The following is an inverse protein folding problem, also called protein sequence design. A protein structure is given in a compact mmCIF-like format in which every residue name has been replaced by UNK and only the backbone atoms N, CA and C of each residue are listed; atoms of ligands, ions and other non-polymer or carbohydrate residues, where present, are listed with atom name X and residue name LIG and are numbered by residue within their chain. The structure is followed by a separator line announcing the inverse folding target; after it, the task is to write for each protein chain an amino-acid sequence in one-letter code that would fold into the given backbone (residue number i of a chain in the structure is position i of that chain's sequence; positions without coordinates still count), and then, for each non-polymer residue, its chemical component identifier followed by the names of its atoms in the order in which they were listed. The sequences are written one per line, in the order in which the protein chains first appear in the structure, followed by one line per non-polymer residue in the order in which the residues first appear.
data_IF_269272261776
#
_entry.id   IF_269272261776
#
_cell.length_a   1.000
_cell.length_b   1.000
_cell.length_c   1.000
_cell.angle_alpha   90.00
_cell.angle_beta   90.00
_cell.angle_gamma   90.00
#
_symmetry.space_group_name_H-M   'P 1'
#
loop_
_entity.id
_entity.type
_entity.pdbx_description
1 polymer ?
#
# COMPACT_ATOMS: atom_id res chain seq x y z
N UNK A 1 2.06 -11.39 -19.04
CA UNK A 1 1.98 -10.44 -17.74
C UNK A 1 0.84 -11.22 -17.08
N UNK A 2 0.04 -12.29 -16.53
CA UNK A 2 -0.17 -12.80 -15.05
C UNK A 2 1.17 -13.15 -14.53
N UNK A 3 2.41 -13.36 -14.59
CA UNK A 3 3.14 -13.97 -13.94
C UNK A 3 3.52 -12.73 -13.45
N UNK A 4 3.75 -11.16 -13.94
CA UNK A 4 4.11 -10.00 -13.59
C UNK A 4 3.08 -9.68 -12.40
N UNK A 5 2.16 -9.65 -12.91
CA UNK A 5 1.07 -9.44 -11.55
C UNK A 5 1.16 -10.19 -10.04
N UNK A 6 1.07 -11.61 -10.65
CA UNK A 6 1.72 -12.50 -9.42
C UNK A 6 2.79 -12.09 -8.25
N UNK A 7 3.84 -11.41 -9.48
CA UNK A 7 4.92 -11.11 -8.78
C UNK A 7 5.02 -10.17 -7.65
N UNK A 8 4.09 -9.19 -8.68
CA UNK A 8 3.59 -7.51 -7.53
C UNK A 8 2.90 -8.46 -6.09
N UNK A 9 2.17 -9.18 -6.93
CA UNK A 9 1.03 -10.06 -5.23
C UNK A 9 1.94 -10.50 -4.64
N UNK A 10 3.06 -11.36 -4.68
CA UNK A 10 4.47 -11.80 -3.80
C UNK A 10 4.84 -10.65 -2.96
N UNK A 11 5.06 -9.65 -3.68
CA UNK A 11 6.31 -8.52 -2.66
C UNK A 11 4.69 -8.03 -1.83
N UNK A 12 4.09 -7.25 -2.52
CA UNK A 12 2.56 -6.75 -1.58
C UNK A 12 2.33 -7.42 -0.35
N UNK A 13 2.34 -9.04 -0.56
CA UNK A 13 2.22 -9.70 0.63
C UNK A 13 3.06 -9.92 1.40
N UNK A 14 4.43 -10.26 1.00
CA UNK A 14 5.59 -10.13 2.01
C UNK A 14 5.41 -8.58 3.01
N UNK A 15 5.33 -7.37 2.14
CA UNK A 15 5.25 -6.17 3.22
C UNK A 15 4.26 -6.46 4.03
N UNK A 16 2.75 -6.48 3.54
CA UNK A 16 1.83 -6.69 4.39
C UNK A 16 2.35 -7.91 5.49
N UNK A 17 2.45 -9.00 5.54
CA UNK A 17 3.09 -10.15 6.19
C UNK A 17 3.91 -9.08 7.53
N UNK A 18 4.85 -8.36 6.79
CA UNK A 18 6.18 -7.65 7.70
C UNK A 18 5.02 -7.01 8.19
N UNK A 19 4.41 -5.66 8.08
CA UNK A 19 3.26 -4.97 8.83
C UNK A 19 2.59 -6.06 10.37
N UNK A 20 2.02 -6.74 9.66
CA UNK A 20 1.06 -7.62 10.65
C UNK A 20 1.95 -8.12 11.84
N UNK A 21 3.40 -9.21 11.53
CA UNK A 21 4.01 -9.70 12.21
C UNK A 21 4.88 -8.13 13.17
N UNK A 22 4.84 -7.61 12.69
CA UNK A 22 5.83 -5.91 13.43
C UNK A 22 4.55 -5.74 14.44
N UNK A 23 3.37 -5.68 14.08
CA UNK A 23 1.96 -5.12 14.74
C UNK A 23 2.02 -6.55 16.16
N UNK A 24 2.86 -7.61 16.21
CA UNK A 24 2.92 -8.43 17.00
C UNK A 24 3.73 -8.59 18.45
N UNK A 25 4.62 -7.40 18.50
CA UNK A 25 6.18 -7.26 19.12
C UNK A 25 5.17 -6.70 20.28
N UNK A 26 6.16 -7.07 21.35
CA UNK A 26 5.69 -6.25 22.71
C UNK A 26 6.13 -4.48 22.78
N UNK A 27 6.84 -4.05 21.92
CA UNK A 27 6.91 -2.97 21.60
C UNK A 27 7.31 -2.89 19.54
N UNK A 28 6.06 -2.37 19.39
CA UNK A 28 5.55 -2.25 17.69
C UNK A 28 6.87 -1.37 17.11
N UNK A 29 7.64 -1.67 16.60
CA UNK A 29 8.49 -0.26 14.87
C UNK A 29 7.32 0.14 14.32
N UNK A 30 6.80 1.40 14.61
CA UNK A 30 5.72 1.59 13.88
C UNK A 30 5.63 2.33 13.16
N UNK A 31 6.46 2.83 12.45
CA UNK A 31 7.28 3.96 11.35
C UNK A 31 7.52 2.81 10.47
N UNK A 32 8.39 1.57 10.61
CA UNK A 32 8.26 0.71 10.15
C UNK A 32 6.97 -0.52 9.55
N UNK A 33 6.33 -0.02 9.99
CA UNK A 33 4.79 -1.08 9.78
C UNK A 33 4.17 0.08 8.93
N UNK A 34 4.17 1.52 9.42
CA UNK A 34 3.69 2.30 8.52
C UNK A 34 4.23 2.10 7.39
N UNK A 35 5.53 2.23 7.16
CA UNK A 35 5.89 2.08 5.88
C UNK A 35 5.79 1.14 4.96
N UNK A 36 5.79 -0.72 5.42
CA UNK A 36 5.23 -1.72 4.71
C UNK A 36 3.59 -1.44 4.32
N UNK A 37 3.15 -0.61 5.50
CA UNK A 37 1.94 -0.54 4.82
C UNK A 37 1.49 0.20 3.79
N UNK A 38 2.42 1.03 3.52
CA UNK A 38 2.01 1.83 2.04
C UNK A 38 3.10 0.96 0.97
N UNK A 39 3.60 0.35 1.37
CA UNK A 39 4.44 -0.42 0.53
C UNK A 39 3.27 -1.47 -0.18
N UNK A 40 3.15 -1.86 1.14
CA UNK A 40 2.35 -3.32 0.67
C UNK A 40 0.69 -2.65 -0.96
N UNK A 41 0.43 -1.61 -0.18
CA UNK A 41 -0.44 -0.96 -0.71
C UNK A 41 -0.31 -0.05 -2.01
N UNK A 42 1.26 -0.04 -2.35
CA UNK A 42 1.55 0.52 -3.81
C UNK A 42 0.95 -0.93 -4.71
N UNK A 43 2.08 -1.36 -4.23
CA UNK A 43 2.33 -2.95 -4.78
C UNK A 43 0.62 -3.47 -5.53
N UNK A 44 -0.20 -3.64 -4.73
CA UNK A 44 -1.39 -4.03 -5.17
C UNK A 44 -2.01 -3.34 -6.30
N UNK A 45 -2.19 -1.98 -5.82
CA UNK A 45 -2.73 -0.76 -7.10
C UNK A 45 -1.28 -1.12 -8.22
N UNK A 46 -0.30 -1.22 -8.48
CA UNK A 46 0.36 -1.42 -9.80
C UNK A 46 -0.01 -2.62 -10.23
N UNK A 47 -0.15 -4.16 -9.35
CA UNK A 47 -0.37 -5.24 -9.43
C UNK A 47 -1.64 -5.10 -10.77
N UNK A 48 -2.68 -4.03 -9.84
CA UNK A 48 -3.78 -4.03 -10.61
C UNK A 48 -3.92 -3.08 -12.33
N UNK A 49 -2.69 -2.31 -12.36
CA UNK A 49 -2.33 -1.89 -13.42
C UNK A 49 -2.18 -2.11 -14.27
N UNK A 50 -1.08 -3.42 -13.80
CA UNK A 50 0.08 -4.20 -14.82
C UNK A 50 -1.58 -5.33 -15.60
N UNK A 51 -2.78 -5.48 -14.94
CA UNK A 51 -3.34 -6.64 -14.96
C UNK A 51 -4.43 -5.95 -15.52
N UNK A 52 -4.87 -4.84 -15.83
CA UNK A 52 -5.29 -4.04 -16.91
C UNK A 52 -4.01 -3.95 -18.29
N UNK A 53 -3.35 -4.66 -18.22
CA UNK A 53 -2.41 -4.30 -20.00
C UNK A 53 -1.71 -3.01 -19.60
N UNK A 54 -1.54 -2.20 -18.67
CA UNK A 54 -0.65 -0.95 -18.60
C UNK A 54 0.37 -1.50 -17.64
N UNK A 55 1.32 -0.38 -18.04
CA UNK A 55 2.97 -0.17 -17.37
C UNK A 55 2.24 1.01 -15.80
N UNK A 56 2.72 0.44 -14.90
CA UNK A 56 2.71 1.18 -13.89
C UNK A 56 3.64 2.16 -13.34
N UNK A 57 3.56 3.65 -13.36
CA UNK A 57 4.29 4.85 -13.40
C UNK A 57 5.51 4.54 -12.28
N UNK A 58 6.66 4.94 -12.04
CA UNK A 58 8.14 4.92 -10.79
C UNK A 58 7.61 5.93 -10.00
N UNK A 59 6.80 5.82 -9.37
CA UNK A 59 6.12 6.22 -8.30
C UNK A 59 5.51 5.79 -7.08
N UNK A 60 6.01 6.57 -6.05
CA UNK A 60 5.21 6.20 -4.33
C UNK A 60 4.20 6.77 -3.77
N UNK A 61 3.60 7.89 -5.13
CA UNK A 61 2.41 8.34 -4.34
C UNK A 61 0.96 7.79 -5.11
N UNK A 62 0.88 7.39 -3.71
CA UNK A 62 -0.70 6.47 -3.45
C UNK A 62 -1.74 6.93 -4.36
N UNK A 63 -1.75 8.13 -4.14
CA UNK A 63 -3.24 9.35 -4.97
C UNK A 63 -2.70 9.24 -6.71
N UNK A 64 -1.53 9.21 -6.87
CA UNK A 64 -1.64 9.18 -8.40
C UNK A 64 -1.52 7.38 -8.94
N UNK A 65 -1.30 6.80 -8.04
CA UNK A 65 -1.66 5.13 -8.27
C UNK A 65 -3.21 4.73 -8.55
N UNK A 66 -3.80 5.35 -7.46
CA UNK A 66 -5.58 5.41 -7.42
C UNK A 66 -6.06 6.05 -7.92
N UNK A 67 -5.70 7.55 -8.93
CA UNK A 67 -6.18 8.12 -10.15
C UNK A 67 -6.13 6.89 -11.22
N UNK A 68 -4.73 6.65 -11.26
CA UNK A 68 -5.18 5.41 -12.72
C UNK A 68 -5.26 4.67 -12.54
N UNK A 69 -5.53 4.02 -11.25
CA UNK A 69 -6.86 2.86 -10.99
C UNK A 69 -7.90 3.05 -11.51
N UNK A 70 -8.48 4.36 -10.98
CA UNK A 70 -10.06 4.76 -11.01
C UNK A 70 -10.17 4.86 -12.66
N UNK A 71 -9.25 5.72 -13.59
CA UNK A 71 -9.08 5.81 -14.58
C UNK A 71 -9.37 4.24 -15.81
N UNK A 72 -8.78 3.08 -15.12
CA UNK A 72 -9.27 2.00 -15.49
C UNK A 72 -10.38 0.95 -15.19
N UNK A 73 -11.38 1.39 -14.20
CA UNK A 73 -12.03 1.07 -13.09
C UNK A 73 -12.19 2.10 -12.27
N UNK A 74 -13.38 2.92 -12.15
CA UNK A 74 -14.38 3.55 -11.75
C UNK A 74 -14.45 3.74 -9.87
N UNK A 75 -14.78 2.56 -9.46
CA UNK A 75 -14.97 1.65 -8.30
C UNK A 75 -13.61 1.75 -7.35
N UNK A 76 -12.49 2.41 -7.83
CA UNK A 76 -11.52 2.22 -7.45
C UNK A 76 -11.64 4.09 -6.42
N UNK A 77 -12.58 4.42 -6.43
CA UNK A 77 -13.00 5.91 -5.74
C UNK A 77 -13.46 5.45 -4.89
N UNK A 78 -13.98 4.54 -4.44
CA UNK A 78 -14.13 3.98 -2.95
C UNK A 78 -13.42 4.05 -2.31
N UNK A 79 -11.87 3.85 -2.42
CA UNK A 79 -10.84 4.12 -1.89
C UNK A 79 -10.03 5.16 -1.65
N UNK A 80 -10.68 6.25 -1.80
CA UNK A 80 -10.41 7.59 -1.38
C UNK A 80 -10.51 7.69 -0.48
N UNK A 81 -9.01 8.74 -0.33
CA UNK A 81 -8.45 9.02 1.60
C UNK A 81 -7.66 8.28 2.03
N UNK A 82 -7.06 6.81 1.65
CA UNK A 82 -5.85 6.22 2.00
C UNK A 82 -4.44 6.71 1.32
N UNK A 83 -4.51 7.77 0.63
CA UNK A 83 -3.53 8.47 -0.29
C UNK A 83 -2.98 9.15 0.85
N UNK A 84 -3.11 9.30 2.42
CA UNK A 84 -2.47 9.33 3.83
C UNK A 84 -1.32 8.85 3.67
N UNK A 85 -1.50 7.55 3.04
CA UNK A 85 -0.17 6.57 3.40
C UNK A 85 1.49 7.11 2.62
N UNK A 86 1.15 8.06 1.69
CA UNK A 86 2.07 8.29 0.90
C UNK A 86 3.17 8.91 1.78
N UNK A 87 2.96 9.90 2.83
CA UNK A 87 3.41 10.37 3.68
C UNK A 87 5.00 9.51 4.58
N UNK A 88 4.45 8.47 4.75
CA UNK A 88 4.77 6.92 5.16
C UNK A 88 5.98 6.59 4.31
N UNK A 89 6.15 6.91 2.76
CA UNK A 89 6.90 6.11 2.23
C UNK A 89 8.23 7.89 2.28
N UNK A 90 7.71 8.72 2.95
CA UNK A 90 8.43 10.11 2.21
C UNK A 90 9.36 10.76 3.57
N UNK A 91 7.97 11.06 5.00
CA UNK A 91 8.11 12.19 5.87
C UNK A 91 9.32 11.29 6.99
N UNK A 92 8.34 9.69 6.98
CA UNK A 92 9.37 9.04 8.09
C UNK A 92 11.04 8.55 7.75
N UNK A 93 11.35 8.69 6.31
CA UNK A 93 12.54 8.21 6.11
C UNK A 93 13.50 9.51 6.48
N UNK A 94 13.29 11.02 6.86
CA UNK A 94 14.32 11.54 6.89
C UNK A 94 14.08 12.73 8.06
N UNK A 95 15.50 12.84 8.32
CA UNK A 95 15.61 13.01 9.87
C UNK A 95 15.20 14.90 10.21
N UNK A 96 15.13 15.43 9.34
CA UNK A 96 14.31 16.78 9.92
C UNK A 96 13.13 16.85 9.88
N UNK A 97 12.35 16.00 9.85
CA UNK A 97 10.82 15.12 9.95
C UNK A 97 10.76 14.22 11.31
N UNK A 98 11.40 14.40 12.12
CA UNK A 98 11.65 12.79 13.34
C UNK A 98 9.94 12.73 13.46
N UNK A 99 9.56 11.80 13.28
CA UNK A 99 8.53 11.39 13.75
C UNK A 99 7.95 9.99 13.56
N UNK A 100 7.10 9.18 14.74
CA UNK A 100 7.15 8.23 15.11
C UNK A 100 5.50 8.37 15.05
N UNK A 101 5.13 7.52 14.06
CA UNK A 101 3.44 7.50 14.29
C UNK A 101 3.38 6.32 15.93
N UNK A 102 2.10 6.90 16.50
CA UNK A 102 1.71 6.07 17.89
C UNK A 102 0.87 4.92 17.17
N UNK A 103 0.82 3.57 17.91
CA UNK A 103 0.65 2.50 17.19
C UNK A 103 -0.68 2.19 16.74
N UNK A 104 -1.56 3.05 17.50
CA UNK A 104 -3.39 3.45 16.78
C UNK A 104 -2.74 3.92 15.34
N UNK A 105 -2.34 4.90 14.78
CA UNK A 105 -1.83 4.87 13.21
C UNK A 105 -1.57 3.68 12.64
N UNK A 106 -0.72 3.42 13.38
CA UNK A 106 0.26 2.19 12.96
C UNK A 106 -1.25 0.65 12.35
N UNK A 107 -1.95 1.00 13.51
CA UNK A 107 -2.87 -0.47 13.22
C UNK A 107 -3.89 0.75 12.22
N UNK A 108 -4.38 1.66 11.89
CA UNK A 108 -5.50 2.29 10.84
C UNK A 108 -4.60 1.75 9.51
N UNK A 109 -3.12 2.33 9.40
CA UNK A 109 -2.59 1.83 7.95
C UNK A 109 -2.20 0.60 7.77
N UNK A 110 -2.46 -0.70 8.52
CA UNK A 110 -2.63 -1.56 8.36
C UNK A 110 -3.88 -2.22 8.27
N UNK A 111 -5.18 -1.72 8.69
CA UNK A 111 -6.76 -1.76 8.19
C UNK A 111 -6.94 -1.17 6.61
N UNK A 112 -5.78 -0.10 6.85
CA UNK A 112 -6.18 0.42 4.79
C UNK A 112 -5.31 -0.58 4.24
N UNK A 113 -4.39 -1.31 4.30
CA UNK A 113 -3.54 -1.87 3.36
C UNK A 113 -4.55 -3.23 3.23
N UNK A 114 -5.27 -3.70 4.51
CA UNK A 114 -6.08 -4.90 3.89
C UNK A 114 -7.00 -4.97 2.81
N UNK A 115 -7.94 -4.00 3.68
CA UNK A 115 -8.55 -3.19 2.65
C UNK A 115 -8.73 -2.92 1.65
N UNK A 116 -7.07 -2.56 1.29
CA UNK A 116 -7.08 -2.80 -0.31
C UNK A 116 -6.60 -3.72 -1.22
N UNK A 117 -5.78 -4.17 -0.28
CA UNK A 117 -5.57 -6.11 -0.54
C UNK A 117 -6.63 -7.06 -1.08
N UNK A 118 -8.02 -6.71 -0.37
CA UNK A 118 -9.41 -7.60 -0.71
C UNK A 118 -10.03 -7.00 -1.92
N UNK A 119 -9.92 -5.10 -1.90
CA UNK A 119 -10.26 -4.86 -2.77
C UNK A 119 -9.52 -5.01 -4.59
N UNK A 120 -8.35 -5.37 -4.50
CA UNK A 120 -7.78 -5.28 -5.44
C UNK A 120 -7.89 -7.12 -6.23
N UNK A 121 -7.90 -7.98 -5.28
CA UNK A 121 -8.23 -8.83 -5.50
C UNK A 121 -9.81 -9.40 -5.64
N UNK A 122 -10.20 -8.38 -5.41
CA UNK A 122 -11.89 -8.50 -6.13
C UNK A 122 -12.25 -8.32 -7.21
N UNK A 123 -11.00 -7.44 -8.11
CA UNK A 123 -10.75 -6.96 -9.53
C UNK A 123 -10.05 -7.47 -10.39
N UNK A 124 -9.47 -8.40 -10.11
CA UNK A 124 -8.20 -9.50 -10.82
C UNK A 124 -9.33 -10.71 -10.63
N UNK A 125 -9.77 -10.74 -11.95
CA UNK A 125 -10.19 -12.12 -11.96
C UNK A 125 -9.86 -13.06 -13.33
#
# INVERSE_FOLDING_TARGET
MKELVNNWFIKADNDLKTAEFGMTAEEPITDTICFHCQQAVEKYLKAFIVYKGQIPGKTHNIAVLLRKCAQLDNSFLELSGIDHLTDYAVTLRYADGFYIPPVEEAEAALEDAQRVKEFVISKIK
#
